data_IF_156324290860
#
_entry.id   IF_156324290860
#
_cell.length_a   1.000
_cell.length_b   1.000
_cell.length_c   1.000
_cell.angle_alpha   90.00
_cell.angle_beta   90.00
_cell.angle_gamma   90.00
#
_symmetry.space_group_name_H-M   'P 1'
#
loop_
_entity.id
_entity.type
_entity.pdbx_description
1 polymer ?
#
# COMPACT_ATOMS: atom_id res chain seq x y z
N UNK A 1 -1.30 27.76 15.53
CA UNK A 1 -2.57 26.50 14.64
C UNK A 1 -1.79 25.55 13.78
N UNK A 2 -0.95 24.65 14.88
CA UNK A 2 0.04 23.39 13.83
C UNK A 2 -1.19 22.97 12.69
N UNK A 3 -0.90 22.98 11.74
CA UNK A 3 -1.82 22.08 10.75
C UNK A 3 -0.80 20.68 10.68
N UNK A 4 -1.95 20.04 11.39
CA UNK A 4 -1.92 18.65 11.90
C UNK A 4 -2.13 18.06 10.32
N UNK A 5 -0.77 18.19 9.33
CA UNK A 5 -0.98 16.86 8.18
C UNK A 5 -1.14 15.84 8.92
N UNK A 6 -2.65 15.58 8.53
CA UNK A 6 -2.91 14.16 8.47
C UNK A 6 -1.85 13.08 7.79
N UNK A 7 -1.80 12.26 8.57
CA UNK A 7 -0.03 11.56 7.42
C UNK A 7 -1.35 10.79 6.12
N UNK A 8 -2.42 10.45 6.02
CA UNK A 8 -2.87 10.29 4.86
C UNK A 8 -3.02 11.49 3.98
N UNK A 9 -2.39 12.96 3.97
CA UNK A 9 -1.99 13.49 3.04
C UNK A 9 -0.30 12.99 2.51
N UNK A 10 0.55 12.38 2.75
CA UNK A 10 1.68 12.13 3.10
C UNK A 10 2.16 12.02 2.11
N UNK A 11 2.33 11.87 0.99
CA UNK A 11 2.43 11.83 -0.27
C UNK A 11 2.96 10.60 -0.82
N UNK A 12 2.92 9.92 -1.23
CA UNK A 12 3.58 8.36 -1.37
C UNK A 12 4.46 8.20 -2.49
N UNK A 13 5.78 8.72 -2.32
CA UNK A 13 7.15 8.51 -2.78
C UNK A 13 7.25 7.23 -2.78
N UNK A 14 8.14 6.86 -3.76
CA UNK A 14 8.47 5.77 -4.50
C UNK A 14 9.82 5.95 -3.06
N UNK A 15 10.45 6.10 -2.78
CA UNK A 15 11.56 5.87 -1.28
C UNK A 15 11.18 5.72 -0.14
N UNK A 16 9.74 6.42 0.41
CA UNK A 16 9.20 5.76 1.36
C UNK A 16 8.41 4.37 1.04
N UNK A 17 8.16 4.02 0.20
CA UNK A 17 7.74 2.77 -0.14
C UNK A 17 8.77 1.82 -0.10
N UNK A 18 10.17 2.18 -0.42
CA UNK A 18 11.26 1.14 -0.68
C UNK A 18 11.40 0.70 0.52
N UNK A 19 11.19 1.96 1.63
CA UNK A 19 11.80 1.60 2.76
C UNK A 19 11.12 0.48 3.80
N UNK A 20 9.91 0.20 2.96
CA UNK A 20 9.41 -0.93 4.13
C UNK A 20 9.89 -2.26 3.79
N UNK A 21 10.77 -2.33 2.62
CA UNK A 21 12.12 -3.31 2.26
C UNK A 21 11.33 -4.56 1.50
N UNK A 22 11.01 -5.94 2.03
CA UNK A 22 10.60 -6.55 0.68
C UNK A 22 9.19 -7.03 0.75
N UNK A 23 8.67 -6.59 1.92
CA UNK A 23 6.80 -6.59 2.51
C UNK A 23 6.35 -5.19 2.69
N UNK A 24 5.37 -4.75 2.74
CA UNK A 24 4.63 -3.85 3.16
C UNK A 24 3.36 -4.18 3.76
N UNK A 25 2.84 -3.69 4.99
CA UNK A 25 1.53 -3.90 5.49
C UNK A 25 0.63 -3.43 3.82
N UNK A 26 -0.33 -4.37 3.62
CA UNK A 26 -1.46 -4.36 2.99
C UNK A 26 -2.56 -3.00 3.00
N UNK A 27 -2.36 -2.72 3.94
CA UNK A 27 -3.49 -1.66 4.42
C UNK A 27 -2.62 0.00 3.61
N UNK A 28 -1.67 -0.07 4.14
CA UNK A 28 -0.79 1.13 3.62
C UNK A 28 -0.65 1.15 2.08
N UNK A 29 -0.59 -0.23 1.32
CA UNK A 29 -0.27 -0.42 0.16
C UNK A 29 -2.00 0.17 -0.94
N UNK A 30 -3.11 -0.64 -0.33
CA UNK A 30 -4.51 0.16 -0.83
C UNK A 30 -4.42 1.45 -1.04
N UNK A 31 -4.17 2.15 0.55
CA UNK A 31 -4.15 3.65 0.84
C UNK A 31 -3.56 4.34 -0.33
N UNK A 32 -2.10 3.78 -0.68
CA UNK A 32 -1.23 4.40 -1.75
C UNK A 32 -2.18 3.90 -3.20
N UNK A 33 -2.46 2.84 -3.21
CA UNK A 33 -2.85 2.45 -4.66
C UNK A 33 -4.44 3.22 -4.81
N UNK A 34 -5.36 3.26 -4.14
CA UNK A 34 -6.65 3.27 -4.13
C UNK A 34 -6.85 4.70 -3.68
N UNK A 35 -6.07 5.59 -2.71
CA UNK A 35 -6.28 6.65 -2.25
C UNK A 35 -7.54 6.69 -1.17
N UNK A 36 -7.60 5.65 -0.82
CA UNK A 36 -8.53 5.31 0.23
C UNK A 36 -8.13 5.62 1.79
N UNK A 37 -9.17 5.96 2.56
CA UNK A 37 -8.95 6.04 4.08
C UNK A 37 -8.63 5.01 4.94
N UNK A 38 -8.12 4.27 6.18
CA UNK A 38 -7.80 3.26 6.39
C UNK A 38 -8.73 2.49 6.61
N UNK A 39 -10.08 2.82 6.95
CA UNK A 39 -11.58 1.75 7.58
C UNK A 39 -11.57 1.18 5.73
N UNK A 40 -11.40 2.24 4.71
CA UNK A 40 -11.84 1.88 3.70
C UNK A 40 -11.02 0.45 3.23
N UNK A 41 -9.58 0.71 3.32
CA UNK A 41 -8.54 0.20 3.28
C UNK A 41 -8.51 -1.46 4.01
N UNK A 42 -8.64 -1.44 4.98
CA UNK A 42 -9.36 -3.00 6.09
C UNK A 42 -10.47 -3.39 4.99
N UNK A 43 -11.43 -2.50 4.28
CA UNK A 43 -12.70 -3.28 4.03
C UNK A 43 -12.65 -3.96 2.85
N UNK A 44 -11.35 -3.29 2.17
CA UNK A 44 -11.54 -3.77 0.53
C UNK A 44 -10.32 -5.07 0.70
N UNK A 45 -9.26 -5.12 1.88
CA UNK A 45 -8.50 -6.51 2.15
C UNK A 45 -9.40 -7.68 2.63
N UNK A 46 -10.17 -6.94 3.16
CA UNK A 46 -10.91 -8.35 3.79
C UNK A 46 -12.16 -9.19 2.89
N UNK A 47 -12.58 -7.82 1.91
CA UNK A 47 -13.40 -8.39 1.06
C UNK A 47 -12.73 -9.09 -0.39
N UNK A 48 -11.52 -8.76 -1.15
CA UNK A 48 -10.50 -9.83 -1.66
C UNK A 48 -10.63 -9.80 -2.96
N UNK A 49 -11.71 -9.71 -3.35
CA UNK A 49 -12.11 -9.30 -4.95
C UNK A 49 -11.85 -8.34 -5.88
N UNK A 50 -11.62 -7.08 -5.61
CA UNK A 50 -10.67 -6.34 -6.78
C UNK A 50 -9.45 -6.18 -6.14
N UNK A 51 -8.82 -6.11 -5.59
CA UNK A 51 -6.78 -6.08 -5.27
C UNK A 51 -5.95 -6.51 -6.57
N UNK A 52 -5.94 -4.73 -7.24
CA UNK A 52 -4.90 -4.96 -8.08
C UNK A 52 -3.19 -5.41 -8.09
N UNK A 53 -3.22 -5.80 -6.69
CA UNK A 53 -2.08 -6.37 -5.91
C UNK A 53 -2.21 -7.54 -5.26
N UNK A 54 -0.86 -8.66 -5.02
CA UNK A 54 -1.10 -9.99 -4.12
C UNK A 54 -1.05 -9.39 -2.56
N UNK A 55 -2.02 -9.93 -1.72
CA UNK A 55 -2.05 -9.81 -0.63
C UNK A 55 -2.00 -11.24 0.33
N UNK A 56 -0.54 -10.79 0.98
CA UNK A 56 -0.07 -12.58 1.39
C UNK A 56 -0.69 -12.33 3.14
N UNK A 57 -1.68 -13.31 3.69
CA UNK A 57 -1.55 -13.55 5.12
C UNK A 57 -0.33 -13.92 6.02
N UNK A 58 0.42 -13.29 6.73
CA UNK A 58 1.01 -13.49 7.92
C UNK A 58 0.68 -13.79 8.67
N UNK A 59 -0.09 -14.70 9.12
CA UNK A 59 -0.60 -15.16 10.80
C UNK A 59 -1.91 -14.06 10.35
N UNK A 60 -1.99 -13.28 11.80
CA UNK A 60 -2.86 -12.17 12.23
C UNK A 60 -2.43 -10.84 11.20
N UNK A 61 -1.64 -10.43 9.97
CA UNK A 61 -1.38 -9.58 9.98
C UNK A 61 -1.50 -9.67 8.01
N UNK A 62 -2.08 -8.39 6.83
CA UNK A 62 -2.02 -8.59 5.65
C UNK A 62 -0.67 -7.57 5.03
N UNK A 63 0.12 -8.70 4.44
CA UNK A 63 1.53 -7.93 4.08
C UNK A 63 1.43 -8.16 2.68
N UNK A 64 1.85 -7.09 1.76
CA UNK A 64 1.91 -7.44 0.46
C UNK A 64 3.34 -7.15 -0.12
N UNK A 65 4.18 -7.73 -0.97
CA UNK A 65 5.10 -7.30 -1.49
C UNK A 65 5.18 -5.99 -2.21
N UNK A 66 6.47 -5.46 -1.75
CA UNK A 66 6.76 -4.12 -1.82
C UNK A 66 6.88 -3.71 -3.79
N UNK A 67 7.16 -4.74 -4.17
CA UNK A 67 7.55 -5.00 -5.60
C UNK A 67 6.57 -4.29 -6.46
N UNK A 68 5.05 -5.47 -6.05
CA UNK A 68 4.03 -5.28 -6.77
C UNK A 68 3.15 -3.46 -6.45
N UNK A 69 4.02 -3.18 -5.14
CA UNK A 69 3.12 -1.69 -5.31
C UNK A 69 3.73 -0.56 -5.78
N UNK A 70 4.87 -1.01 -6.04
CA UNK A 70 5.59 0.12 -7.08
C UNK A 70 5.47 -0.51 -8.41
N UNK A 71 5.18 -1.30 -8.63
CA UNK A 71 4.86 -2.03 -9.99
C UNK A 71 3.34 -1.52 -10.37
N UNK A 72 2.36 -1.61 -9.95
CA UNK A 72 0.81 -1.08 -9.78
C UNK A 72 1.24 0.74 -9.99
N UNK A 73 1.80 1.51 -9.36
CA UNK A 73 2.01 3.13 -8.79
C UNK A 73 2.92 3.44 -10.14
N UNK A 74 4.20 2.50 -10.93
CA UNK A 74 4.34 2.50 -12.35
C UNK A 74 6.19 2.79 -11.97
N UNK A 75 5.92 2.88 -10.47
CA UNK A 75 7.76 3.25 -10.04
C UNK A 75 8.61 2.39 -10.33
N UNK A 76 8.03 0.94 -11.04
CA UNK A 76 9.32 0.02 -10.70
C UNK A 76 8.89 -0.50 -12.20
N UNK A 77 10.04 -0.44 -13.13
CA UNK A 77 9.78 -1.07 -14.19
C UNK A 77 10.53 -2.50 -14.30
N UNK A 78 10.16 -3.63 -14.69
CA UNK A 78 10.09 -4.56 -14.49
C UNK A 78 10.76 -4.30 -16.04
N UNK A 79 12.37 -4.27 -16.52
CA UNK A 79 12.75 -4.34 -17.62
C UNK A 79 12.37 -6.43 -18.24
N UNK A 80 11.88 -6.08 -18.88
CA UNK A 80 11.61 -7.77 -19.62
C UNK A 80 12.99 -8.46 -19.84
#
# INVERSE_FOLDING_TARGET
MAAQVDAADAVWTEERIRQYGVRMPSVEAARAVYGCGVAHAYGLLRAGEDLEFRVLRKGRQYVTPTADVLELLGLNERAA
#
